data_IF_447608086947
#
_entry.id   IF_447608086947
#
_cell.length_a   1.000
_cell.length_b   1.000
_cell.length_c   1.000
_cell.angle_alpha   90.00
_cell.angle_beta   90.00
_cell.angle_gamma   90.00
#
_symmetry.space_group_name_H-M   'P 1'
#
loop_
_entity.id
_entity.type
_entity.pdbx_description
1 polymer ?
#
# COMPACT_ATOMS: atom_id res chain seq x y z
N UNK A 1 -17.46 0.04 8.17
CA UNK A 1 -16.81 -0.05 6.67
C UNK A 1 -15.30 0.18 6.73
N UNK A 2 -14.98 -0.80 6.18
CA UNK A 2 -14.08 -1.74 6.32
C UNK A 2 -12.68 -2.10 6.30
N UNK A 3 -11.80 -3.34 6.09
CA UNK A 3 -10.32 -3.86 5.73
C UNK A 3 -10.86 -3.50 4.20
N UNK A 4 -9.63 -2.35 3.65
CA UNK A 4 -9.47 -3.05 2.23
C UNK A 4 -7.92 -3.63 2.07
N UNK A 5 -8.40 -4.23 1.21
CA UNK A 5 -6.56 -4.71 1.08
C UNK A 5 -6.43 -4.12 -0.73
N UNK A 6 -5.63 -3.63 -1.25
CA UNK A 6 -5.01 -3.58 -2.42
C UNK A 6 -3.89 -4.05 -3.05
N UNK A 7 -3.82 -5.02 -4.04
CA UNK A 7 -2.61 -5.93 -5.02
C UNK A 7 -2.34 -5.07 -5.88
N UNK A 8 -1.32 -4.15 -6.30
CA UNK A 8 -0.69 -3.71 -7.32
C UNK A 8 0.18 -4.37 -8.11
N UNK A 9 0.39 -6.00 -7.73
CA UNK A 9 1.45 -6.83 -8.14
C UNK A 9 1.08 -7.05 -9.70
N UNK A 10 2.24 -6.98 -10.40
CA UNK A 10 2.43 -7.21 -11.77
C UNK A 10 1.19 -6.10 -12.83
N UNK A 11 0.64 -4.99 -11.80
CA UNK A 11 0.32 -4.33 -12.87
C UNK A 11 1.23 -3.35 -13.40
N UNK A 12 0.89 -3.32 -14.93
CA UNK A 12 1.78 -2.47 -15.81
C UNK A 12 0.37 -0.95 -16.69
N UNK A 13 1.43 0.16 -16.47
CA UNK A 13 0.97 1.32 -17.57
C UNK A 13 1.45 1.04 -18.54
N UNK A 14 1.24 1.54 -19.86
CA UNK A 14 1.74 1.50 -21.34
C UNK A 14 2.66 0.40 -21.33
N UNK A 15 3.00 -0.69 -21.08
CA UNK A 15 3.43 -1.65 -20.69
C UNK A 15 5.08 -1.40 -19.67
N UNK A 16 4.76 -0.66 -19.11
CA UNK A 16 5.77 -0.52 -17.79
C UNK A 16 5.43 -0.68 -16.68
N UNK A 17 5.83 -1.26 -15.67
CA UNK A 17 5.76 -1.27 -14.66
C UNK A 17 5.28 0.11 -14.03
N UNK A 18 4.94 -0.46 -13.02
CA UNK A 18 3.70 1.13 -12.03
C UNK A 18 4.80 1.93 -11.65
N UNK A 19 5.48 1.61 -11.30
CA UNK A 19 6.96 2.55 -10.70
C UNK A 19 7.47 3.12 -11.22
N UNK A 20 7.93 2.31 -12.74
CA UNK A 20 8.35 3.34 -13.52
C UNK A 20 7.66 3.96 -14.26
N UNK A 21 6.56 3.52 -14.74
CA UNK A 21 5.51 4.38 -15.12
C UNK A 21 5.56 5.45 -14.78
N UNK A 22 5.02 5.77 -13.18
CA UNK A 22 5.46 6.94 -12.29
C UNK A 22 6.28 7.68 -11.82
N UNK A 23 7.84 7.27 -11.97
CA UNK A 23 8.96 7.98 -12.25
C UNK A 23 9.45 8.37 -13.04
N UNK A 24 9.09 7.99 -14.53
CA UNK A 24 8.71 8.44 -15.96
C UNK A 24 7.96 9.64 -15.57
N UNK A 25 7.33 9.88 -15.29
CA UNK A 25 6.33 11.24 -15.11
C UNK A 25 6.22 12.04 -13.88
N UNK A 26 6.92 11.59 -12.92
CA UNK A 26 6.37 12.41 -11.56
C UNK A 26 7.73 12.80 -10.85
N UNK A 27 8.99 11.69 -11.54
CA UNK A 27 10.60 11.67 -11.10
C UNK A 27 10.06 10.86 -10.18
N UNK A 28 11.07 10.32 -9.29
CA UNK A 28 11.31 9.35 -8.03
C UNK A 28 10.75 9.57 -7.02
N UNK A 29 9.74 8.61 -6.82
CA UNK A 29 9.22 8.46 -5.60
C UNK A 29 9.60 8.39 -4.02
N UNK A 30 9.52 9.67 -3.07
CA UNK A 30 10.23 9.90 -2.21
C UNK A 30 9.12 8.79 -0.79
N UNK A 31 7.90 9.26 -1.43
CA UNK A 31 6.65 8.39 -0.26
C UNK A 31 5.72 8.46 -0.97
N UNK A 32 4.80 7.57 -1.72
CA UNK A 32 3.19 6.51 -2.05
C UNK A 32 2.28 6.44 -1.32
N UNK A 33 1.58 7.50 -1.01
CA UNK A 33 0.77 6.67 -0.13
C UNK A 33 -0.75 7.32 -0.65
N UNK A 34 -1.56 6.34 -0.68
CA UNK A 34 -3.60 6.43 -1.38
C UNK A 34 -3.95 6.11 0.02
N UNK A 35 -5.44 6.42 0.09
CA UNK A 35 -6.18 6.56 1.54
C UNK A 35 -7.50 6.24 0.80
N UNK A 36 -8.55 5.15 1.02
CA UNK A 36 -9.94 4.87 0.84
C UNK A 36 -10.40 5.81 1.59
N UNK A 37 -11.35 6.87 1.74
CA UNK A 37 -12.13 7.25 2.12
C UNK A 37 -12.70 6.23 3.27
N UNK A 38 -13.11 6.74 4.60
CA UNK A 38 -14.30 5.92 5.47
C UNK A 38 -13.80 4.23 5.44
N UNK A 39 -12.50 3.91 5.12
CA UNK A 39 -12.20 2.64 5.72
C UNK A 39 -11.06 3.04 6.92
N UNK A 40 -11.36 1.76 7.76
CA UNK A 40 -10.66 1.31 8.76
C UNK A 40 -9.01 0.96 8.78
N UNK A 41 -9.00 0.21 7.91
CA UNK A 41 -7.94 -0.62 7.52
C UNK A 41 -7.26 -0.78 6.06
N UNK A 42 -6.18 0.27 5.52
CA UNK A 42 -6.29 0.12 3.51
C UNK A 42 -4.76 -0.26 3.84
N UNK A 43 -4.54 -1.47 3.60
CA UNK A 43 -3.50 -2.64 3.58
C UNK A 43 -3.29 -2.39 1.75
N UNK A 44 -2.03 -2.25 1.43
CA UNK A 44 -1.84 -1.80 -0.08
C UNK A 44 -0.35 -2.55 0.07
N UNK A 45 -0.44 -3.38 -1.42
CA UNK A 45 1.25 -4.18 -1.92
C UNK A 45 1.42 -4.25 -2.94
N UNK A 46 2.41 -3.10 -3.00
CA UNK A 46 3.05 -3.13 -4.36
C UNK A 46 4.57 -4.00 -5.08
N UNK A 47 5.16 -3.72 -6.24
CA UNK A 47 6.72 -4.22 -6.95
C UNK A 47 7.46 -2.99 -6.63
N UNK A 48 8.30 -2.27 -6.04
CA UNK A 48 8.91 -0.96 -6.42
C UNK A 48 10.24 -1.58 -6.31
N UNK A 49 11.31 -1.53 -7.92
CA UNK A 49 12.54 -2.18 -7.85
C UNK A 49 12.71 -3.34 -7.63
N UNK A 50 11.78 -4.30 -8.05
CA UNK A 50 11.87 -5.56 -7.82
C UNK A 50 11.75 -6.16 -6.24
N UNK A 51 11.62 -5.31 -5.36
CA UNK A 51 11.08 -5.78 -4.54
C UNK A 51 9.19 -5.13 -3.94
N UNK A 52 8.97 -6.46 -2.59
CA UNK A 52 8.12 -5.65 -2.04
C UNK A 52 7.71 -4.72 -1.26
N UNK A 53 6.65 -3.77 -0.92
CA UNK A 53 6.33 -2.72 -0.39
C UNK A 53 5.25 -2.68 0.49
N UNK A 54 5.17 -2.58 1.07
CA UNK A 54 3.46 -3.32 2.45
C UNK A 54 3.54 -1.84 2.68
N UNK A 55 2.29 -1.06 2.19
CA UNK A 55 1.99 -0.23 3.08
C UNK A 55 0.39 -0.40 3.90
N UNK A 56 0.33 0.43 5.12
CA UNK A 56 -0.84 0.18 5.89
C UNK A 56 -0.98 1.36 6.68
N UNK A 57 -2.16 2.01 6.35
CA UNK A 57 -3.19 2.88 7.01
C UNK A 57 -3.91 2.66 7.52
N UNK A 58 -4.36 2.54 9.01
CA UNK A 58 -5.13 2.59 10.26
C UNK A 58 -5.43 3.45 10.72
N UNK A 59 -6.89 3.65 10.44
CA UNK A 59 -7.72 5.06 11.33
C UNK A 59 -7.48 4.93 12.99
N UNK A 60 -6.92 5.92 13.70
CA UNK A 60 -6.80 6.11 15.20
C UNK A 60 -8.28 5.39 15.71
N UNK A 61 -7.90 4.55 17.19
CA UNK A 61 -9.07 4.13 17.70
C UNK A 61 -10.35 3.45 17.22
N UNK A 62 -10.11 2.56 16.25
CA UNK A 62 -11.45 2.26 15.77
C UNK A 62 -10.64 0.38 15.61
N UNK A 63 -9.65 0.32 16.00
CA UNK A 63 -8.89 -1.54 16.26
C UNK A 63 -8.71 -1.42 17.71
N UNK A 64 -8.35 -2.66 18.00
CA UNK A 64 -8.26 -2.97 19.46
C UNK A 64 -6.62 -2.55 19.33
N UNK A 65 -6.50 -2.46 20.50
CA UNK A 65 -4.87 -1.89 21.29
C UNK A 65 -4.32 -3.50 20.74
N UNK A 66 -2.67 -2.95 20.08
CA UNK A 66 -2.11 -4.44 19.31
C UNK A 66 -1.95 -5.00 18.54
N UNK A 67 -3.31 -4.45 18.18
CA UNK A 67 -3.93 -5.50 16.57
C UNK A 67 -3.14 -4.96 15.55
N UNK A 68 -2.93 -3.88 14.89
CA UNK A 68 -2.07 -3.55 13.90
C UNK A 68 -0.61 -4.48 14.04
N UNK A 69 -0.06 -3.83 15.45
CA UNK A 69 1.27 -4.88 15.36
C UNK A 69 1.55 -6.48 14.93
N UNK A 70 0.41 -7.05 15.53
CA UNK A 70 0.34 -8.14 15.94
C UNK A 70 0.18 -8.43 13.89
N UNK A 71 -0.46 -7.99 13.28
CA UNK A 71 -0.92 -7.76 11.96
C UNK A 71 0.59 -8.08 11.23
N UNK A 72 0.92 -6.63 11.33
CA UNK A 72 2.04 -6.52 10.93
C UNK A 72 3.74 -7.35 11.11
N UNK A 73 3.41 -8.42 12.56
CA UNK A 73 4.38 -9.52 12.17
C UNK A 73 3.87 -10.76 11.56
N UNK A 74 2.59 -10.90 11.65
CA UNK A 74 2.66 -12.18 10.67
C UNK A 74 2.62 -12.03 9.01
N UNK A 75 2.01 -11.02 8.70
CA UNK A 75 1.63 -10.59 7.07
C UNK A 75 2.93 -9.85 6.30
N UNK A 76 3.58 -9.42 6.77
CA UNK A 76 5.10 -8.67 6.16
C UNK A 76 6.23 -9.69 6.81
#
# INVERSE_FOLDING_TARGET
MPVVFTSMLGMSLDGKAIDQAMTSTLGDPVHVFTQTPQVWLDHQVMEIDGELVFSWYCMEDVLADGLIDSLFKTSC
#
